data_IF_927009790866
#
_entry.id   IF_927009790866
#
_cell.length_a   1.000
_cell.length_b   1.000
_cell.length_c   1.000
_cell.angle_alpha   90.00
_cell.angle_beta   90.00
_cell.angle_gamma   90.00
#
_symmetry.space_group_name_H-M   'P 1'
#
loop_
_entity.id
_entity.type
_entity.pdbx_description
1 polymer ?
#
# COMPACT_ATOMS: atom_id res chain seq x y z
N UNK A 1 4.00 -11.81 -4.36
CA UNK A 1 5.23 -12.80 -4.90
C UNK A 1 4.69 -14.04 -5.60
N UNK A 2 3.71 -15.15 -4.85
CA UNK A 2 3.58 -16.38 -5.62
C UNK A 2 2.62 -16.17 -6.56
N UNK A 3 1.63 -15.33 -6.56
CA UNK A 3 0.69 -14.97 -7.81
C UNK A 3 1.44 -14.12 -8.43
N UNK A 4 1.65 -13.44 -8.69
CA UNK A 4 2.28 -12.17 -9.76
C UNK A 4 1.15 -11.45 -10.27
N UNK A 5 1.03 -11.09 -8.95
CA UNK A 5 -0.68 -10.41 -9.12
C UNK A 5 -0.07 -8.76 -9.06
N UNK A 6 1.41 -8.26 -8.53
CA UNK A 6 1.85 -6.58 -8.11
C UNK A 6 2.11 -6.52 -9.94
N UNK A 7 1.88 -5.07 -10.71
CA UNK A 7 2.37 -4.60 -11.32
C UNK A 7 3.94 -4.31 -11.50
N UNK A 8 4.85 -5.61 -11.25
CA UNK A 8 6.41 -5.02 -11.65
C UNK A 8 6.27 -5.09 -12.96
N UNK A 9 7.43 -4.25 -13.19
CA UNK A 9 8.00 -4.08 -14.77
C UNK A 9 8.24 -5.94 -15.73
N UNK A 10 8.50 -6.68 -14.70
CA UNK A 10 8.36 -8.52 -15.55
C UNK A 10 6.92 -9.04 -15.61
N UNK A 11 6.05 -8.06 -14.91
CA UNK A 11 4.23 -9.15 -14.80
C UNK A 11 3.88 -8.29 -16.23
N UNK A 12 4.43 -6.46 -16.06
CA UNK A 12 3.70 -5.59 -16.93
C UNK A 12 3.89 -6.18 -18.78
N UNK A 13 5.57 -6.94 -18.55
CA UNK A 13 6.43 -7.24 -19.83
C UNK A 13 5.51 -8.31 -19.98
N UNK A 14 5.15 -9.52 -19.22
CA UNK A 14 4.57 -10.84 -19.36
C UNK A 14 3.23 -10.48 -20.13
N UNK A 15 2.71 -9.34 -19.46
CA UNK A 15 1.43 -8.73 -20.07
C UNK A 15 1.06 -7.85 -21.44
N UNK A 16 2.22 -7.82 -21.69
CA UNK A 16 3.17 -6.97 -23.06
C UNK A 16 2.33 -5.45 -23.33
N UNK A 17 2.48 -5.04 -21.65
CA UNK A 17 2.50 -3.59 -21.65
C UNK A 17 3.64 -2.32 -21.90
N UNK A 18 4.83 -3.17 -21.56
CA UNK A 18 6.05 -2.61 -21.74
C UNK A 18 7.10 -3.30 -22.38
N UNK A 19 8.01 -2.86 -22.66
CA UNK A 19 9.38 -3.17 -23.52
C UNK A 19 10.73 -3.64 -22.99
N UNK A 20 10.76 -2.96 -21.67
CA UNK A 20 12.01 -2.73 -20.75
C UNK A 20 11.21 -3.70 -19.50
N UNK A 21 12.44 -4.83 -18.97
CA UNK A 21 12.11 -5.18 -17.87
C UNK A 21 13.61 -4.80 -16.73
N UNK A 22 14.30 -3.60 -17.27
CA UNK A 22 14.81 -3.44 -16.53
C UNK A 22 14.38 -2.29 -15.08
N UNK A 23 14.77 -2.76 -13.61
CA UNK A 23 14.25 -1.80 -12.77
C UNK A 23 14.79 -0.63 -12.69
N UNK A 24 14.37 0.62 -12.65
CA UNK A 24 14.58 2.21 -13.42
C UNK A 24 15.77 2.26 -11.92
N UNK A 25 15.82 1.92 -11.10
CA UNK A 25 16.41 2.36 -9.83
C UNK A 25 18.11 2.00 -9.82
N UNK A 26 17.42 0.51 -10.08
CA UNK A 26 19.24 -0.37 -10.03
C UNK A 26 19.62 -0.41 -11.36
N UNK A 27 19.59 -0.52 -12.37
CA UNK A 27 19.61 -0.78 -13.81
C UNK A 27 20.10 -1.76 -14.22
N UNK A 28 20.36 -2.91 -13.17
CA UNK A 28 20.71 -3.85 -13.51
C UNK A 28 20.42 -5.34 -13.37
N UNK A 29 19.03 -5.64 -13.22
CA UNK A 29 18.46 -6.58 -13.24
C UNK A 29 16.81 -6.46 -13.55
N UNK A 30 15.97 -7.31 -13.93
CA UNK A 30 14.67 -7.09 -14.63
C UNK A 30 13.59 -7.61 -12.86
N UNK A 31 12.90 -6.38 -13.19
CA UNK A 31 12.04 -6.22 -11.84
C UNK A 31 11.03 -7.47 -11.54
N UNK A 32 11.47 -7.99 -10.69
CA UNK A 32 10.69 -8.91 -9.73
C UNK A 32 9.85 -8.33 -8.56
N UNK A 33 9.14 -8.48 -8.56
CA UNK A 33 8.35 -8.50 -6.93
C UNK A 33 9.66 -8.55 -5.43
N UNK A 34 9.83 -9.65 -6.01
CA UNK A 34 11.32 -9.57 -4.54
C UNK A 34 12.51 -9.40 -4.65
N UNK A 35 12.74 -8.79 -6.01
CA UNK A 35 14.40 -8.35 -6.40
C UNK A 35 13.71 -6.99 -5.96
N UNK A 36 12.28 -5.79 -6.60
CA UNK A 36 12.35 -4.82 -5.83
C UNK A 36 11.86 -4.49 -4.20
N UNK A 37 11.79 -5.45 -3.55
CA UNK A 37 10.97 -5.10 -2.52
C UNK A 37 11.96 -5.79 -1.50
N UNK A 38 13.33 -6.94 -1.55
CA UNK A 38 13.97 -7.54 -0.84
C UNK A 38 15.66 -7.15 -0.83
N UNK A 39 15.86 -7.35 -2.74
CA UNK A 39 17.61 -7.85 -2.96
C UNK A 39 17.82 -6.77 -4.04
N UNK A 40 17.05 -5.93 -4.08
CA UNK A 40 17.73 -4.50 -5.07
C UNK A 40 18.71 -3.76 -3.85
N UNK A 41 19.59 -3.11 -4.42
CA UNK A 41 20.63 -2.19 -3.83
C UNK A 41 20.07 -1.18 -2.96
N UNK A 42 19.17 -0.41 -3.73
CA UNK A 42 18.32 0.74 -3.12
C UNK A 42 17.08 0.04 -1.97
N UNK A 43 16.69 -1.23 -1.97
CA UNK A 43 15.47 -1.76 -0.58
C UNK A 43 16.74 -1.91 0.08
N UNK A 44 17.65 -2.93 0.14
CA UNK A 44 18.85 -3.41 1.01
C UNK A 44 19.29 -1.92 1.55
N UNK A 45 19.39 -0.47 0.89
CA UNK A 45 20.32 0.35 1.66
C UNK A 45 18.79 0.39 3.02
N UNK A 46 17.03 0.79 2.48
CA UNK A 46 16.32 0.96 3.21
C UNK A 46 16.94 0.07 4.31
N UNK A 47 16.75 -0.86 4.02
CA UNK A 47 16.00 -2.32 5.32
C UNK A 47 17.48 -2.26 6.12
N UNK A 48 18.89 -1.76 5.74
CA UNK A 48 19.88 -1.40 6.53
C UNK A 48 20.15 -0.43 6.98
N UNK A 49 19.27 0.75 7.07
CA UNK A 49 19.24 2.38 7.53
C UNK A 49 18.25 1.95 8.69
N UNK A 50 17.47 1.21 8.72
CA UNK A 50 16.65 0.10 10.05
C UNK A 50 17.37 -0.85 10.66
N UNK A 51 19.06 -1.03 10.69
CA UNK A 51 19.36 -1.94 10.94
C UNK A 51 18.64 -3.35 11.23
N UNK A 52 18.07 -3.79 10.19
CA UNK A 52 17.12 -5.00 10.07
C UNK A 52 17.95 -6.05 8.90
N UNK A 53 18.99 -4.97 7.72
CA UNK A 53 19.07 -5.80 6.47
C UNK A 53 19.41 -7.51 7.01
N UNK A 54 20.35 -7.31 8.21
CA UNK A 54 21.02 -8.65 9.07
C UNK A 54 19.74 -9.70 9.39
N UNK A 55 18.62 -9.22 9.44
CA UNK A 55 17.55 -10.18 9.68
C UNK A 55 17.13 -11.02 8.13
N UNK A 56 17.35 -9.94 7.51
CA UNK A 56 16.19 -10.49 6.12
C UNK A 56 17.35 -11.06 5.10
N UNK A 57 19.06 -10.67 5.08
CA UNK A 57 19.99 -11.58 5.02
C UNK A 57 19.35 -12.92 4.83
N UNK A 58 19.36 -13.25 5.91
CA UNK A 58 19.17 -15.01 6.34
C UNK A 58 18.28 -15.74 5.42
N UNK A 59 17.32 -14.66 5.26
CA UNK A 59 16.25 -15.51 4.23
C UNK A 59 16.77 -15.08 2.51
N UNK A 60 17.95 -15.43 2.02
CA UNK A 60 18.29 -14.70 0.88
C UNK A 60 18.14 -16.15 0.06
N UNK A 61 17.89 -15.74 -1.03
CA UNK A 61 17.64 -16.69 -1.95
C UNK A 61 16.61 -17.42 -1.96
N UNK A 62 15.33 -17.09 -1.21
CA UNK A 62 14.26 -17.22 -0.42
C UNK A 62 13.32 -16.46 -1.49
N UNK A 63 11.86 -16.99 -1.89
CA UNK A 63 11.13 -16.03 -2.63
C UNK A 63 10.69 -15.44 -1.50
N UNK A 64 10.16 -14.35 -1.83
CA UNK A 64 9.56 -12.82 -0.56
C UNK A 64 8.52 -13.52 0.04
N UNK A 65 8.00 -14.39 -0.66
CA UNK A 65 6.44 -15.09 0.69
C UNK A 65 7.08 -15.71 1.86
N UNK A 66 8.35 -16.72 1.56
CA UNK A 66 8.39 -17.55 2.62
C UNK A 66 9.83 -16.40 3.09
N UNK A 67 9.98 -15.50 2.82
CA UNK A 67 10.63 -14.15 3.84
C UNK A 67 9.83 -13.78 4.96
N UNK A 68 8.47 -13.25 4.40
CA UNK A 68 7.35 -12.76 4.91
C UNK A 68 6.95 -13.68 5.90
N UNK A 69 7.04 -15.41 5.79
CA UNK A 69 6.88 -16.31 6.42
C UNK A 69 7.81 -16.56 7.53
N UNK A 70 9.10 -16.36 7.18
CA UNK A 70 9.78 -16.21 8.53
C UNK A 70 9.82 -15.40 9.13
N UNK A 71 9.73 -14.02 8.67
CA UNK A 71 9.57 -12.87 9.79
C UNK A 71 8.19 -13.01 10.80
N UNK A 72 6.97 -13.80 10.11
CA UNK A 72 5.86 -13.44 10.83
C UNK A 72 6.24 -14.69 12.52
N UNK A 73 6.75 -15.68 12.09
CA UNK A 73 7.64 -16.33 13.04
C UNK A 73 8.57 -15.79 14.13
N UNK A 74 9.31 -15.37 13.38
CA UNK A 74 9.93 -14.71 14.18
C UNK A 74 10.37 -13.25 15.22
N UNK A 75 9.22 -12.28 14.79
CA UNK A 75 8.74 -10.86 15.08
C UNK A 75 7.45 -11.05 16.00
N UNK A 76 7.52 -9.79 16.55
CA UNK A 76 6.43 -9.53 17.23
C UNK A 76 5.78 -8.41 16.13
N UNK A 77 3.80 -9.09 16.42
CA UNK A 77 3.03 -8.10 15.39
C UNK A 77 3.47 -7.03 15.13
N UNK A 78 3.86 -5.74 16.08
CA UNK A 78 4.34 -4.79 15.95
C UNK A 78 5.46 -4.42 14.92
N UNK A 79 6.75 -5.11 15.02
CA UNK A 79 7.59 -5.13 14.42
C UNK A 79 7.11 -5.72 12.97
N UNK A 80 6.86 -6.57 12.68
CA UNK A 80 5.82 -7.13 11.52
C UNK A 80 5.04 -6.10 11.19
N UNK A 81 3.90 -5.37 11.74
CA UNK A 81 3.55 -3.93 11.14
C UNK A 81 4.70 -3.19 10.42
N UNK A 82 5.61 -2.72 11.23
CA UNK A 82 6.07 -2.46 10.66
C UNK A 82 7.34 -2.44 9.41
N UNK A 83 7.50 -3.90 9.28
CA UNK A 83 8.16 -4.19 8.12
C UNK A 83 6.79 -4.45 6.81
N UNK A 84 5.53 -4.35 7.14
CA UNK A 84 4.59 -4.29 6.44
C UNK A 84 4.66 -3.34 5.57
N UNK A 85 5.03 -1.76 6.53
CA UNK A 85 4.50 -0.35 6.59
C UNK A 85 5.69 -0.19 5.30
N UNK A 86 7.33 -0.74 5.55
CA UNK A 86 8.15 -0.71 5.15
C UNK A 86 7.96 -0.92 3.10
N UNK A 87 7.48 -2.34 3.55
CA UNK A 87 7.36 -2.42 2.07
C UNK A 87 6.69 -2.04 1.23
N UNK A 88 5.53 -1.72 1.91
CA UNK A 88 4.22 -0.74 1.13
C UNK A 88 5.01 0.57 0.52
N UNK A 89 6.01 1.03 1.21
CA UNK A 89 6.68 2.49 1.24
C UNK A 89 7.73 2.15 0.22
N UNK A 90 8.58 1.34 0.09
CA UNK A 90 9.06 0.98 -1.30
C UNK A 90 8.34 0.57 -2.09
N UNK A 91 7.55 -0.12 -1.90
CA UNK A 91 6.36 -0.26 -3.23
C UNK A 91 6.09 1.37 -3.89
N UNK A 92 5.56 1.82 -2.62
CA UNK A 92 5.16 3.07 -3.41
C UNK A 92 6.21 4.02 -4.12
N UNK A 93 7.08 4.06 -3.82
CA UNK A 93 8.44 4.80 -4.55
C UNK A 93 8.64 4.27 -5.95
N UNK A 94 8.69 2.96 -5.73
CA UNK A 94 9.12 2.39 -6.93
C UNK A 94 7.86 2.99 -8.06
N UNK A 95 6.45 3.02 -7.82
CA UNK A 95 5.84 3.12 -8.21
C UNK A 95 5.71 4.72 -8.85
N UNK A 96 6.02 5.42 -8.29
CA UNK A 96 6.41 6.99 -8.26
C UNK A 96 7.18 7.14 -9.75
N UNK A 97 8.40 6.45 -9.30
CA UNK A 97 9.57 6.67 -10.41
C UNK A 97 8.73 5.89 -11.48
N UNK A 98 8.18 4.78 -11.48
CA UNK A 98 7.40 4.07 -12.66
C UNK A 98 6.41 4.77 -13.68
N UNK A 99 5.67 5.68 -12.82
CA UNK A 99 4.36 6.27 -13.17
C UNK A 99 4.47 7.49 -13.78
N UNK A 100 4.77 8.20 -12.29
CA UNK A 100 5.06 9.75 -12.31
C UNK A 100 6.56 10.12 -12.77
N UNK A 101 7.80 9.42 -13.19
CA UNK A 101 8.46 9.79 -12.86
C UNK A 101 9.19 10.93 -12.35
N UNK A 102 8.66 10.97 -10.69
CA UNK A 102 9.11 11.59 -10.25
C UNK A 102 10.01 11.00 -9.04
N UNK A 103 11.58 10.91 -8.97
CA UNK A 103 12.56 10.41 -7.78
C UNK A 103 11.81 10.86 -6.87
N UNK A 104 11.10 10.45 -5.83
CA UNK A 104 11.28 10.94 -4.36
C UNK A 104 12.74 10.33 -3.58
N UNK A 105 13.45 11.32 -2.77
CA UNK A 105 14.73 11.14 -2.32
C UNK A 105 14.07 10.05 -1.87
N UNK A 106 15.10 8.90 -1.39
CA UNK A 106 14.83 7.68 -0.68
C UNK A 106 15.18 7.84 1.02
N UNK A 107 16.05 9.21 0.84
CA UNK A 107 16.43 9.34 2.08
C UNK A 107 15.69 9.57 3.22
N UNK A 108 14.24 10.30 3.44
CA UNK A 108 13.18 10.22 4.09
C UNK A 108 12.04 8.80 3.91
N UNK A 109 12.21 7.97 3.30
CA UNK A 109 11.25 6.83 3.16
C UNK A 109 10.59 6.18 4.56
N UNK A 110 11.73 5.92 5.08
CA UNK A 110 11.73 5.01 6.79
C UNK A 110 11.01 5.83 7.42
N UNK A 111 11.40 6.93 7.52
CA UNK A 111 11.12 7.91 8.47
C UNK A 111 9.72 8.67 8.17
N UNK A 112 9.37 8.98 6.82
CA UNK A 112 7.94 8.92 6.45
C UNK A 112 7.14 8.36 6.71
N UNK A 113 7.28 6.60 6.35
CA UNK A 113 6.73 5.78 6.07
C UNK A 113 5.98 5.60 8.29
N UNK A 114 7.76 5.46 8.29
CA UNK A 114 7.33 5.15 10.44
C UNK A 114 6.37 6.30 11.21
N UNK A 115 6.31 7.36 10.44
CA UNK A 115 5.51 7.98 10.92
C UNK A 115 4.28 8.24 10.44
N UNK A 116 3.87 8.23 9.32
CA UNK A 116 2.45 7.85 8.70
C UNK A 116 2.10 6.70 9.49
N UNK A 117 2.81 5.93 9.78
CA UNK A 117 2.67 4.59 10.50
C UNK A 117 1.52 4.78 12.26
N UNK A 118 2.50 5.99 12.92
CA UNK A 118 2.29 6.28 13.90
C UNK A 118 1.06 7.49 13.82
N UNK A 119 1.26 7.97 13.09
CA UNK A 119 0.16 9.18 13.13
C UNK A 119 -1.66 8.12 12.58
N UNK A 120 -1.18 7.38 11.60
CA UNK A 120 -2.33 6.41 11.93
C UNK A 120 -2.67 5.51 13.07
N UNK A 121 -1.90 5.15 13.82
CA UNK A 121 -2.16 4.47 15.10
C UNK A 121 -2.68 5.10 16.27
N UNK A 122 -2.21 6.22 16.22
CA UNK A 122 -2.77 7.57 16.97
C UNK A 122 -4.16 8.12 16.45
N UNK A 123 -4.50 8.31 15.97
CA UNK A 123 -6.04 8.59 15.08
C UNK A 123 -6.98 7.55 15.29
N UNK A 124 -6.75 5.90 15.06
CA UNK A 124 -7.15 4.68 15.34
C UNK A 124 -7.61 4.82 16.53
N UNK A 125 -6.76 4.82 17.33
CA UNK A 125 -7.02 4.81 18.95
C UNK A 125 -8.22 5.95 19.57
N UNK A 126 -8.15 7.31 18.87
CA UNK A 126 -8.68 8.09 18.88
C UNK A 126 -10.12 7.84 18.26
N UNK A 127 -10.27 7.21 17.82
CA UNK A 127 -11.73 7.12 17.06
C UNK A 127 -12.48 6.01 18.45
N UNK A 128 -13.43 6.53 18.93
CA UNK A 128 -14.14 5.62 19.92
C UNK A 128 -15.00 4.34 19.32
N UNK A 129 -15.47 3.30 19.64
CA UNK A 129 -15.66 2.04 19.49
C UNK A 129 -17.33 2.41 18.03
N UNK A 130 -16.65 2.74 17.22
CA UNK A 130 -17.58 3.04 16.46
C UNK A 130 -18.96 1.36 16.46
N UNK A 131 -20.06 2.15 16.78
CA UNK A 131 -21.13 1.33 16.66
C UNK A 131 -21.42 0.51 15.47
N UNK A 132 -21.32 -0.59 15.92
CA UNK A 132 -21.39 -1.68 14.56
C UNK A 132 -22.44 -1.31 13.72
N UNK A 133 -22.33 -0.38 12.70
CA UNK A 133 -23.22 0.03 11.51
C UNK A 133 -23.91 -1.15 11.03
N UNK A 134 -24.64 -1.80 12.14
CA UNK A 134 -26.22 -2.62 11.81
C UNK A 134 -25.94 -2.31 9.96
N UNK A 135 -26.26 -3.14 9.39
CA UNK A 135 -26.59 -3.53 7.63
C UNK A 135 -27.20 -2.41 7.80
N UNK A 136 -27.21 -1.31 6.50
CA UNK A 136 -27.77 -0.41 6.09
C UNK A 136 -29.03 -1.16 5.89
N UNK A 137 -30.14 -0.59 6.17
CA UNK A 137 -31.19 -0.94 5.56
C UNK A 137 -31.61 -0.92 4.06
N UNK A 138 -32.21 -1.88 3.00
CA UNK A 138 -32.47 -1.73 1.54
C UNK A 138 -32.95 -0.42 1.45
N UNK A 139 -34.06 0.00 2.75
CA UNK A 139 -34.65 1.30 1.76
C UNK A 139 -34.27 2.71 2.68
N UNK A 140 -33.95 3.60 1.99
CA UNK A 140 -33.48 4.98 3.00
C UNK A 140 -34.50 5.34 4.15
N UNK A 141 -33.92 5.53 5.33
CA UNK A 141 -34.70 5.97 6.42
C UNK A 141 -33.97 7.43 6.90
N UNK A 142 -34.49 7.98 7.59
CA UNK A 142 -34.31 9.36 8.07
C UNK A 142 -33.03 9.19 8.99
N UNK A 143 -31.85 9.70 9.52
CA UNK A 143 -31.48 10.00 10.18
C UNK A 143 -31.80 10.51 11.95
N UNK A 144 -31.53 10.01 12.98
CA UNK A 144 -31.59 10.17 14.04
C UNK A 144 -31.82 11.61 14.48
N UNK A 145 -32.73 12.17 15.09
CA UNK A 145 -32.70 13.88 15.61
C UNK A 145 -31.53 14.25 16.23
N UNK A 146 -30.66 15.68 14.86
CA UNK A 146 -29.34 15.88 15.36
C UNK A 146 -28.17 15.32 14.31
N UNK A 147 -28.88 14.56 13.90
CA UNK A 147 -27.44 13.64 12.87
C UNK A 147 -27.79 14.05 11.57
N UNK A 148 -26.47 14.29 10.80
CA UNK A 148 -26.80 14.51 9.24
C UNK A 148 -26.52 12.99 8.47
N UNK A 149 -26.93 12.43 7.43
CA UNK A 149 -26.63 11.66 6.72
C UNK A 149 -26.37 11.77 5.06
N UNK A 150 -25.10 11.73 4.65
CA UNK A 150 -24.38 11.80 3.58
C UNK A 150 -24.62 10.52 2.81
N UNK A 151 -25.24 10.61 2.16
CA UNK A 151 -25.91 9.69 0.72
C UNK A 151 -25.02 10.04 -0.55
N UNK A 152 -24.12 9.15 -0.83
CA UNK A 152 -22.93 8.87 -2.08
C UNK A 152 -23.41 8.01 -3.24
N UNK A 153 -22.77 8.62 -4.22
CA UNK A 153 -23.07 7.95 -5.56
C UNK A 153 -22.18 7.91 -6.35
N UNK A 154 -21.16 7.13 -7.20
CA UNK A 154 -20.02 7.36 -8.66
C UNK A 154 -21.00 6.79 -9.57
N UNK A 155 -20.53 7.41 -10.49
CA UNK A 155 -20.79 6.76 -12.17
C UNK A 155 -19.62 7.12 -12.85
N UNK A 156 -19.09 6.06 -13.61
CA UNK A 156 -17.90 6.03 -14.70
C UNK A 156 -18.93 6.02 -16.02
N UNK A 157 -18.16 6.84 -16.91
CA UNK A 157 -18.62 6.75 -18.70
C UNK A 157 -17.60 5.67 -18.99
N UNK A 158 -18.19 4.82 -19.23
CA UNK A 158 -17.29 3.87 -19.84
C UNK A 158 -16.93 3.88 -21.41
N UNK A 159 -15.78 4.30 -21.71
CA UNK A 159 -14.73 3.94 -22.51
C UNK A 159 -14.00 5.80 -22.58
N UNK A 160 -14.65 6.42 -21.49
CA UNK A 160 -13.94 7.86 -21.38
C UNK A 160 -13.37 8.06 -20.14
N UNK A 161 -12.28 9.09 -19.71
CA UNK A 161 -11.79 9.09 -18.56
C UNK A 161 -12.41 10.36 -17.39
N UNK A 162 -13.93 10.14 -17.70
CA UNK A 162 -14.74 10.86 -16.79
C UNK A 162 -15.57 9.74 -16.07
N UNK A 163 -15.58 10.76 -14.88
CA UNK A 163 -16.48 10.28 -13.87
C UNK A 163 -17.46 11.65 -12.93
N UNK A 164 -18.70 11.06 -12.60
CA UNK A 164 -19.18 11.99 -11.78
C UNK A 164 -19.53 11.54 -10.70
N UNK A 165 -19.63 12.67 -9.36
CA UNK A 165 -20.02 11.74 -8.16
C UNK A 165 -21.45 13.37 -7.63
N UNK A 166 -22.30 11.92 -7.31
CA UNK A 166 -23.40 12.66 -6.53
C UNK A 166 -23.65 12.27 -4.96
N UNK A 167 -24.00 13.58 -4.32
CA UNK A 167 -23.68 13.85 -3.28
C UNK A 167 -25.20 14.38 -2.59
N UNK A 168 -25.86 13.42 -1.80
CA UNK A 168 -27.17 14.37 -0.83
C UNK A 168 -26.71 14.07 0.79
N UNK A 169 -26.98 14.97 1.49
CA UNK A 169 -26.89 15.57 2.59
C UNK A 169 -28.25 15.50 2.70
N UNK A 170 -28.87 14.57 4.00
CA UNK A 170 -30.35 14.74 4.57
C UNK A 170 -30.22 14.75 5.84
N UNK A 171 -31.23 15.63 6.66
CA UNK A 171 -31.66 15.47 8.25
C UNK A 171 -32.50 14.41 8.60
N UNK A 172 -33.01 14.88 9.74
CA UNK A 172 -34.68 14.01 10.01
C UNK A 172 -35.26 14.15 9.64
N UNK A 173 -35.41 15.57 8.79
CA UNK A 173 -36.96 16.19 8.07
C UNK A 173 -36.54 15.72 6.63
N UNK A 174 -35.49 14.94 5.67
CA UNK A 174 -35.27 14.89 4.73
C UNK A 174 -34.69 15.58 3.85
#
# INVERSE_FOLDING_TARGET
>A
MCHNALPSLSNLWRRKVVRDVCYPRCGLFAETVDHALWWCTNSVEVWTSMSFYNVIARFQGLCGADVLRGLDVSLKKEALGSVCMVLWGIWQARNDIVQRRKGRSESNLVEGVLSFQKDFQASSSALLPTPVVAKAPAFWSPPMAGTLKLNTDASVKKGSSMFGVGEVIRDDKG
#
